data_IF_182490738551
#
_entry.id   IF_182490738551
#
_cell.length_a   1.000
_cell.length_b   1.000
_cell.length_c   1.000
_cell.angle_alpha   90.00
_cell.angle_beta   90.00
_cell.angle_gamma   90.00
#
_symmetry.space_group_name_H-M   'P 1'
#
loop_
_entity.id
_entity.type
_entity.pdbx_description
1 polymer ?
#
# COMPACT_ATOMS: atom_id res chain seq x y z
N UNK A 1 19.91 10.80 18.03
CA UNK A 1 19.94 9.39 18.00
C UNK A 1 18.47 9.01 17.80
N UNK A 2 17.42 9.55 18.73
CA UNK A 2 16.01 8.79 17.74
C UNK A 2 15.78 9.49 16.93
N UNK A 3 15.87 11.13 16.25
CA UNK A 3 15.85 11.09 15.32
C UNK A 3 16.11 10.69 13.53
N UNK A 4 17.42 9.91 14.21
CA UNK A 4 17.92 8.78 13.09
C UNK A 4 16.97 7.64 12.91
N UNK A 5 16.63 7.23 13.73
CA UNK A 5 16.04 5.93 14.08
C UNK A 5 14.36 6.05 13.28
N UNK A 6 14.00 7.38 13.46
CA UNK A 6 12.59 8.05 12.78
C UNK A 6 12.85 8.22 11.75
N UNK A 7 14.00 8.37 10.98
CA UNK A 7 14.12 9.18 9.66
C UNK A 7 13.91 7.60 8.66
N UNK A 8 15.18 6.44 9.23
CA UNK A 8 15.27 5.25 9.00
C UNK A 8 13.59 4.55 8.58
N UNK A 9 12.89 4.83 9.92
CA UNK A 9 11.67 3.74 9.61
C UNK A 9 10.92 4.65 8.87
N UNK A 10 10.57 5.53 8.61
CA UNK A 10 10.26 6.62 7.51
C UNK A 10 10.44 6.38 6.65
N UNK A 11 11.78 6.29 5.80
CA UNK A 11 12.08 5.80 4.76
C UNK A 11 12.22 3.88 4.49
N UNK A 12 11.82 3.26 5.12
CA UNK A 12 11.53 1.49 5.01
C UNK A 12 10.12 2.28 4.84
N UNK A 13 9.26 2.82 5.52
CA UNK A 13 7.61 3.03 4.70
C UNK A 13 7.62 3.33 3.65
N UNK A 14 8.42 4.43 3.42
CA UNK A 14 8.05 4.93 2.16
C UNK A 14 8.42 3.80 1.08
N UNK A 15 9.61 3.29 1.72
CA UNK A 15 9.48 1.91 0.48
C UNK A 15 8.69 1.12 0.62
N UNK A 16 7.91 0.71 1.07
CA UNK A 16 6.69 -0.08 1.05
C UNK A 16 5.24 0.60 0.00
N UNK A 17 5.44 1.36 -0.80
CA UNK A 17 4.71 1.77 -1.65
C UNK A 17 5.22 1.58 -2.91
N UNK A 18 6.59 1.53 -3.43
CA UNK A 18 7.07 1.40 -4.43
C UNK A 18 8.21 0.10 -4.36
N UNK A 19 8.27 -0.20 -5.62
CA UNK A 19 9.35 -1.82 -5.75
C UNK A 19 8.10 -2.83 -5.68
N UNK A 20 7.08 -2.98 -5.76
CA UNK A 20 5.62 -3.82 -5.19
C UNK A 20 5.76 -4.55 -6.49
N UNK A 21 5.22 -6.31 -6.78
CA UNK A 21 4.47 -6.58 -7.64
C UNK A 21 3.83 -5.78 -8.87
N UNK A 22 3.89 -6.03 -9.94
CA UNK A 22 3.22 -5.09 -11.31
C UNK A 22 1.55 -5.12 -10.69
N UNK A 23 1.00 -5.98 -10.99
CA UNK A 23 -0.15 -6.26 -10.28
C UNK A 23 -0.64 -4.90 -8.83
N UNK A 24 0.05 -5.43 -7.84
CA UNK A 24 0.22 -4.49 -6.97
C UNK A 24 0.36 -3.24 -6.74
N UNK A 25 1.26 -3.04 -7.62
CA UNK A 25 1.79 -1.09 -7.93
C UNK A 25 0.96 -0.46 -8.49
N UNK A 26 0.28 -1.15 -9.19
CA UNK A 26 -0.67 -0.44 -10.61
C UNK A 26 -2.13 -0.70 -10.09
N UNK A 27 -2.46 -0.84 -9.07
CA UNK A 27 -4.17 -1.38 -8.45
C UNK A 27 -3.79 0.36 -7.16
N UNK A 28 -2.37 -0.16 -6.58
CA UNK A 28 -2.06 1.44 -5.48
C UNK A 28 -1.98 2.49 -5.87
N UNK A 29 -1.21 2.90 -7.47
CA UNK A 29 -1.34 3.60 -7.76
C UNK A 29 -2.65 4.22 -8.74
N UNK A 30 -3.04 3.53 -9.51
CA UNK A 30 -4.78 3.99 -9.39
C UNK A 30 -5.32 4.35 -8.35
N UNK A 31 -5.67 3.60 -6.81
CA UNK A 31 -5.89 4.34 -5.93
C UNK A 31 -5.53 5.47 -5.46
N UNK A 32 -4.44 5.80 -4.99
CA UNK A 32 -4.01 6.84 -4.83
C UNK A 32 -4.53 8.32 -5.89
N UNK A 33 -4.51 7.82 -7.07
CA UNK A 33 -4.98 8.75 -7.88
C UNK A 33 -6.43 8.88 -7.36
N UNK A 34 -7.40 8.01 -7.43
CA UNK A 34 -8.51 8.44 -7.25
C UNK A 34 -8.71 9.08 -6.07
N UNK A 35 -7.90 8.64 -5.09
CA UNK A 35 -8.20 9.73 -3.82
C UNK A 35 -7.64 11.28 -3.90
N UNK A 36 -6.68 11.49 -4.80
CA UNK A 36 -6.28 12.89 -5.51
C UNK A 36 -7.58 13.67 -6.52
N UNK A 37 -8.37 12.69 -6.99
CA UNK A 37 -8.98 13.43 -8.01
C UNK A 37 -10.43 13.22 -7.42
N UNK A 38 -10.46 12.87 -6.05
CA UNK A 38 -12.36 12.47 -5.62
C UNK A 38 -13.18 11.36 -6.75
N UNK A 39 -12.50 10.34 -7.38
CA UNK A 39 -13.47 9.65 -7.90
C UNK A 39 -13.98 8.43 -7.77
N UNK A 40 -15.16 8.68 -8.62
CA UNK A 40 -16.10 7.90 -8.49
C UNK A 40 -16.77 6.55 -8.35
N UNK A 41 -15.16 5.92 -8.77
CA UNK A 41 -15.35 4.61 -8.34
C UNK A 41 -14.53 4.05 -6.76
N UNK A 42 -13.67 5.14 -6.44
CA UNK A 42 -12.81 4.68 -5.14
C UNK A 42 -13.04 3.33 -4.61
N UNK A 43 -14.42 3.04 -4.23
CA UNK A 43 -15.37 1.91 -3.84
C UNK A 43 -14.33 0.36 -4.13
N UNK A 44 -14.63 0.28 -5.96
CA UNK A 44 -14.24 -0.40 -6.61
C UNK A 44 -12.64 -0.44 -6.44
N UNK A 45 -11.80 0.64 -6.99
CA UNK A 45 -10.51 0.73 -6.51
C UNK A 45 -9.83 -0.50 -4.73
N UNK A 46 -10.66 0.59 -4.41
CA UNK A 46 -10.77 -0.23 -2.65
C UNK A 46 -10.50 -1.73 -2.82
N UNK A 47 -11.38 -2.29 -3.19
CA UNK A 47 -11.77 -3.42 -3.24
C UNK A 47 -10.55 -4.52 -4.25
N UNK A 48 -10.32 -4.00 -4.79
CA UNK A 48 -9.41 -4.10 -6.10
C UNK A 48 -7.86 -4.03 -5.39
N UNK A 49 -7.51 -2.99 -4.55
CA UNK A 49 -6.08 -2.78 -3.88
C UNK A 49 -5.85 -4.05 -2.71
N UNK A 50 -7.07 -3.95 -2.17
CA UNK A 50 -7.38 -5.38 -1.24
C UNK A 50 -7.36 -6.08 -1.40
N UNK A 51 -7.65 -6.58 -2.60
CA UNK A 51 -7.41 -8.24 -3.06
C UNK A 51 -5.71 -8.36 -3.63
N UNK A 52 -5.67 -7.33 -4.10
CA UNK A 52 -3.76 -7.41 -4.61
C UNK A 52 -3.14 -7.32 -3.34
N UNK A 53 -3.33 -6.89 -2.47
CA UNK A 53 -2.39 -7.26 -1.22
C UNK A 53 -2.39 -8.21 -0.30
N UNK A 54 -3.57 -8.82 -0.71
CA UNK A 54 -3.94 -10.39 0.18
C UNK A 54 -2.94 -11.27 -1.01
N UNK A 55 -3.19 -11.23 -1.70
CA UNK A 55 -2.65 -12.09 -3.04
C UNK A 55 -1.16 -11.65 -3.15
N UNK A 56 -0.45 -10.94 -2.91
CA UNK A 56 0.93 -10.61 -2.89
C UNK A 56 1.12 -11.23 -1.69
N UNK A 57 0.49 -10.91 -0.49
CA UNK A 57 0.87 -11.46 1.05
C UNK A 57 0.98 -12.63 0.84
N UNK A 58 -0.39 -13.16 0.97
CA UNK A 58 -0.47 -15.12 1.48
C UNK A 58 -0.42 -15.66 0.37
N UNK A 59 -0.24 -15.62 -0.88
CA UNK A 59 -0.31 -16.35 -2.00
C UNK A 59 0.74 -16.51 -2.79
N UNK A 60 1.08 -14.87 -3.00
CA UNK A 60 2.63 -15.47 -3.58
C UNK A 60 3.73 -14.99 -2.49
N UNK A 61 3.50 -14.74 -1.90
CA UNK A 61 4.84 -14.09 -0.62
C UNK A 61 5.69 -13.18 -0.84
N UNK A 62 5.45 -12.04 -1.81
CA UNK A 62 6.04 -11.04 -2.31
C UNK A 62 6.18 -10.33 -1.24
N UNK A 63 5.08 -9.92 -0.21
CA UNK A 63 5.30 -9.08 0.77
C UNK A 63 5.42 -9.70 1.80
N UNK A 64 6.05 -8.95 3.21
CA UNK A 64 5.84 -9.59 4.25
C UNK A 64 3.80 -9.15 5.18
N UNK A 65 3.34 -9.66 6.32
CA UNK A 65 2.37 -9.18 6.89
C UNK A 65 2.34 -7.63 7.36
N UNK A 66 3.80 -7.45 7.62
CA UNK A 66 3.96 -6.07 8.25
C UNK A 66 3.77 -5.19 7.17
N UNK A 67 4.56 -5.36 5.91
CA UNK A 67 4.30 -4.83 4.79
C UNK A 67 3.12 -4.33 4.16
N UNK A 68 2.11 -5.29 3.96
CA UNK A 68 0.41 -5.78 4.04
C UNK A 68 0.01 -4.84 4.80
N UNK A 69 0.22 -4.63 6.16
CA UNK A 69 -0.68 -3.97 7.17
C UNK A 69 0.11 -2.63 6.86
N UNK A 70 0.95 -2.56 6.48
CA UNK A 70 1.17 -0.84 6.69
C UNK A 70 0.41 -0.38 5.56
N UNK A 71 -0.02 -0.84 4.66
CA UNK A 71 -0.74 -0.82 3.02
C UNK A 71 -1.70 -0.44 3.49
N UNK A 72 -2.40 -1.65 4.00
CA UNK A 72 -4.09 -1.89 4.26
C UNK A 72 -4.37 -0.49 5.54
N UNK A 73 -3.46 -0.32 6.53
CA UNK A 73 -3.72 1.16 7.74
C UNK A 73 -3.82 2.35 6.73
N UNK A 74 -2.73 2.53 5.74
CA UNK A 74 -2.30 3.94 5.41
C UNK A 74 -3.48 3.73 4.24
N UNK A 75 -3.70 3.06 3.38
CA UNK A 75 -4.65 3.36 2.19
C UNK A 75 -6.05 3.31 1.79
N UNK A 76 -6.42 1.95 2.81
CA UNK A 76 -7.61 1.27 2.90
C UNK A 76 -8.52 1.79 4.19
N UNK A 77 -7.78 1.69 5.47
CA UNK A 77 -8.30 2.08 6.83
C UNK A 77 -8.33 3.48 6.94
N UNK A 78 -7.12 3.80 6.17
CA UNK A 78 -6.54 5.48 6.37
C UNK A 78 -6.60 6.02 7.54
N UNK A 79 -5.73 4.83 8.70
CA UNK A 79 -5.09 5.63 9.38
C UNK A 79 -4.31 6.56 9.98
#
# INVERSE_FOLDING_TARGET
MTADMNKLQKEREASYEYGLPEYLQHDLDEYKQALQNGSDILDCLWGELYGSINIAEINDGFITSEHADYLRRKFLWRE
#
